data_IF_762645931388
#
_entry.id   IF_762645931388
#
_cell.length_a   1.000
_cell.length_b   1.000
_cell.length_c   1.000
_cell.angle_alpha   90.00
_cell.angle_beta   90.00
_cell.angle_gamma   90.00
#
_symmetry.space_group_name_H-M   'P 1'
#
loop_
_entity.id
_entity.type
_entity.pdbx_description
1 polymer ?
#
# COMPACT_ATOMS: atom_id res chain seq x y z
N UNK A 1 -9.14 -2.09 -16.67
CA UNK A 1 -8.19 -1.20 -15.24
C UNK A 1 -8.58 -2.21 -14.34
N UNK A 2 -7.05 -2.04 -13.99
CA UNK A 2 -6.68 -3.18 -13.04
C UNK A 2 -6.76 -2.86 -11.26
N UNK A 3 -7.58 -3.39 -10.92
CA UNK A 3 -7.93 -3.27 -9.30
C UNK A 3 -6.88 -2.71 -8.24
N UNK A 4 -5.91 -3.01 -8.51
CA UNK A 4 -4.38 -2.32 -7.97
C UNK A 4 -4.47 -1.02 -8.46
N UNK A 5 -4.61 -0.54 -9.54
CA UNK A 5 -4.35 0.67 -9.16
C UNK A 5 -5.31 1.91 -9.23
N UNK A 6 -6.61 0.91 -9.13
CA UNK A 6 -7.32 2.01 -8.45
C UNK A 6 -7.76 2.17 -7.35
N UNK A 7 -7.25 1.20 -6.28
CA UNK A 7 -7.01 0.98 -4.77
C UNK A 7 -5.82 1.67 -4.56
N UNK A 8 -4.23 1.94 -5.34
CA UNK A 8 -3.43 2.73 -4.55
C UNK A 8 -3.77 3.90 -4.78
N UNK A 9 -4.52 4.16 -6.12
CA UNK A 9 -5.08 5.77 -6.22
C UNK A 9 -6.20 6.34 -5.02
N UNK A 10 -6.80 5.66 -4.87
CA UNK A 10 -7.45 5.34 -3.75
C UNK A 10 -6.93 6.00 -2.38
N UNK A 11 -6.08 5.10 -2.12
CA UNK A 11 -4.70 5.51 -0.78
C UNK A 11 -3.80 6.64 -0.98
N UNK A 12 -3.55 6.72 -1.95
CA UNK A 12 -2.95 7.74 -2.36
C UNK A 12 -3.56 9.58 -1.90
N UNK A 13 -4.98 9.10 -2.37
CA UNK A 13 -6.02 10.29 -2.07
C UNK A 13 -6.21 10.38 -0.94
N UNK A 14 -6.69 9.46 -0.27
CA UNK A 14 -7.49 9.18 1.16
C UNK A 14 -5.72 9.79 2.36
N UNK A 15 -4.95 9.42 1.69
CA UNK A 15 -3.47 9.81 2.88
C UNK A 15 -2.86 11.25 2.58
N UNK A 16 -3.45 12.05 0.97
CA UNK A 16 -2.83 13.03 0.86
C UNK A 16 -1.45 12.92 0.23
N UNK A 17 -1.16 11.45 -0.66
CA UNK A 17 0.47 11.35 -0.33
C UNK A 17 0.66 11.87 -2.11
N UNK A 18 2.05 12.16 -2.86
CA UNK A 18 2.67 12.13 -4.12
C UNK A 18 1.83 12.20 -4.95
N UNK A 19 1.88 12.53 -6.13
CA UNK A 19 0.86 11.98 -7.49
C UNK A 19 1.89 10.68 -7.58
N UNK A 20 3.27 10.49 -7.61
CA UNK A 20 4.34 9.09 -7.95
C UNK A 20 4.18 8.07 -7.23
N UNK A 21 2.81 8.06 -5.79
CA UNK A 21 3.08 7.30 -4.96
C UNK A 21 2.37 6.03 -5.26
N UNK A 22 1.25 6.20 -6.17
CA UNK A 22 0.83 4.86 -6.62
C UNK A 22 1.42 3.64 -7.33
N UNK A 23 2.57 4.64 -8.30
CA UNK A 23 3.38 4.06 -9.39
C UNK A 23 4.39 3.03 -7.77
N UNK A 24 5.00 4.08 -6.88
CA UNK A 24 6.07 3.63 -6.13
C UNK A 24 5.57 2.75 -5.42
N UNK A 25 4.41 2.47 -5.24
CA UNK A 25 3.84 2.06 -3.80
C UNK A 25 4.30 0.00 -4.55
N UNK A 26 3.48 -0.03 -6.07
CA UNK A 26 3.00 -0.99 -6.73
C UNK A 26 4.64 -1.31 -6.65
N UNK A 27 5.34 -0.84 -6.72
CA UNK A 27 6.81 -1.42 -7.05
C UNK A 27 7.32 -2.00 -5.87
N UNK A 28 6.96 -1.34 -4.84
CA UNK A 28 7.34 -2.05 -3.48
C UNK A 28 6.66 -3.39 -3.42
N UNK A 29 5.14 -2.93 -3.26
CA UNK A 29 4.67 -4.68 -3.82
C UNK A 29 5.14 -5.96 -4.12
N UNK A 30 5.47 -5.36 -5.34
CA UNK A 30 6.34 -6.35 -5.99
C UNK A 30 7.46 -6.92 -5.98
N UNK A 31 8.04 -6.16 -4.75
CA UNK A 31 9.55 -6.72 -4.26
C UNK A 31 9.27 -7.26 -2.95
N UNK A 32 8.18 -7.12 -2.10
CA UNK A 32 7.88 -7.60 -0.33
C UNK A 32 7.98 -8.61 -0.44
N UNK A 33 8.75 -9.33 0.67
CA UNK A 33 8.62 -10.73 0.81
C UNK A 33 7.08 -11.22 2.01
N UNK A 34 7.10 -12.88 1.83
CA UNK A 34 5.86 -13.15 2.73
C UNK A 34 5.71 -12.23 4.04
N UNK A 35 6.60 -11.97 4.87
CA UNK A 35 6.36 -11.56 6.07
C UNK A 35 5.69 -10.19 5.79
N UNK A 36 5.36 -9.38 5.00
CA UNK A 36 5.54 -7.95 4.58
C UNK A 36 6.65 -7.22 4.66
N UNK A 37 8.34 -7.54 4.25
CA UNK A 37 9.33 -6.93 4.15
C UNK A 37 9.97 -6.56 2.90
N UNK A 38 10.15 -5.56 3.17
CA UNK A 38 10.92 -4.55 1.61
C UNK A 38 11.98 -4.47 1.69
N UNK A 39 13.12 -4.84 1.22
CA UNK A 39 14.56 -4.37 1.32
C UNK A 39 14.67 -3.50 0.20
N UNK A 40 15.21 -2.45 0.49
CA UNK A 40 15.33 -0.94 -0.58
C UNK A 40 17.07 -0.61 -0.56
N UNK A 41 17.63 -1.64 -0.44
CA UNK A 41 19.40 -1.20 -1.10
C UNK A 41 19.36 -0.38 -2.25
N UNK A 42 20.29 0.27 -2.05
CA UNK A 42 20.96 1.77 -2.70
C UNK A 42 20.41 1.16 -4.70
N UNK A 43 20.85 0.32 -5.15
CA UNK A 43 20.54 -0.58 -5.94
C UNK A 43 19.31 -0.66 -6.40
N UNK A 44 18.59 -1.30 -5.44
CA UNK A 44 16.49 -1.94 -6.06
C UNK A 44 16.34 -0.20 -6.05
N UNK A 45 16.40 0.68 -5.42
CA UNK A 45 16.09 2.72 -5.17
C UNK A 45 16.67 2.84 -6.68
N UNK A 46 17.60 2.70 -7.26
CA UNK A 46 17.95 3.39 -8.36
C UNK A 46 16.97 2.90 -9.75
N UNK A 47 17.21 1.25 -9.21
CA UNK A 47 15.85 0.60 -10.90
C UNK A 47 14.40 0.99 -10.69
N UNK A 48 14.06 0.90 -9.31
CA UNK A 48 12.51 1.76 -9.07
C UNK A 48 12.93 3.37 -9.84
N UNK A 49 13.56 3.60 -9.05
CA UNK A 49 13.50 5.47 -9.28
C UNK A 49 13.44 5.46 -11.18
N UNK A 50 14.02 4.27 -12.03
CA UNK A 50 14.51 4.60 -13.05
C UNK A 50 12.95 4.15 -14.04
N UNK A 51 12.67 3.32 -13.13
CA UNK A 51 11.49 2.27 -14.14
C UNK A 51 10.35 3.12 -13.67
N UNK A 52 9.99 4.04 -12.86
CA UNK A 52 8.56 5.29 -12.68
C UNK A 52 9.24 6.40 -13.06
N UNK A 53 10.24 6.75 -13.53
CA UNK A 53 10.94 8.00 -14.33
C UNK A 53 10.90 9.12 -12.96
N UNK A 54 11.35 8.90 -11.48
CA UNK A 54 11.49 9.74 -10.54
C UNK A 54 13.65 9.93 -10.26
N UNK A 55 13.71 10.70 -9.43
CA UNK A 55 14.81 10.61 -9.00
C UNK A 55 14.98 9.47 -7.32
N UNK A 56 16.09 8.98 -7.14
CA UNK A 56 16.45 8.21 -6.06
C UNK A 56 15.60 9.18 -4.49
N UNK A 57 16.38 10.50 -4.75
CA UNK A 57 16.35 11.29 -3.17
C UNK A 57 14.62 11.78 -3.40
N UNK A 58 13.47 11.32 -4.65
CA UNK A 58 12.63 11.21 -4.32
C UNK A 58 11.96 10.02 -3.59
N UNK A 59 12.77 8.95 -3.89
CA UNK A 59 11.89 7.89 -2.99
C UNK A 59 12.50 7.98 -2.09
N UNK A 60 13.73 8.48 -1.00
CA UNK A 60 14.07 8.94 0.45
C UNK A 60 13.62 9.35 0.73
N UNK A 61 12.86 10.64 -0.08
CA UNK A 61 11.80 11.50 0.53
C UNK A 61 10.20 11.17 0.80
N UNK A 62 9.88 10.19 -0.10
CA UNK A 62 8.54 8.93 0.06
C UNK A 62 8.66 8.09 1.32
N UNK A 63 9.88 7.51 1.51
CA UNK A 63 9.46 6.77 2.33
C UNK A 63 9.42 7.55 3.87
N UNK A 64 9.76 8.65 3.75
CA UNK A 64 10.10 9.85 5.29
C UNK A 64 8.19 9.93 5.20
N UNK A 65 7.82 10.44 4.52
CA UNK A 65 5.92 10.75 4.08
C UNK A 65 5.31 9.08 4.43
N UNK A 66 5.67 8.22 3.60
CA UNK A 66 4.89 6.98 4.00
C UNK A 66 4.97 6.45 4.96
N UNK A 67 6.57 6.64 6.14
CA UNK A 67 6.36 6.18 8.05
C UNK A 67 5.34 7.31 8.52
N UNK A 68 5.42 8.57 8.12
CA UNK A 68 4.44 9.43 8.99
C UNK A 68 3.18 9.09 9.02
N UNK A 69 3.00 8.42 7.40
CA UNK A 69 1.05 8.53 7.52
C UNK A 69 0.77 6.53 7.77
N UNK A 70 2.02 6.15 8.52
CA UNK A 70 2.10 4.29 8.86
C UNK A 70 2.03 3.61 7.41
N UNK A 71 2.20 3.99 6.54
CA UNK A 71 1.99 3.32 5.41
C UNK A 71 3.29 2.18 4.81
N UNK A 72 3.99 2.47 6.02
CA UNK A 72 5.97 1.72 6.07
C UNK A 72 5.90 1.74 7.16
N UNK A 73 6.48 0.99 8.13
CA UNK A 73 7.55 0.69 9.00
C UNK A 73 9.55 0.59 9.02
N UNK A 74 10.14 0.92 9.62
CA UNK A 74 11.01 1.15 9.47
C UNK A 74 11.90 0.47 10.37
N UNK A 75 12.66 -0.82 9.81
CA UNK A 75 12.64 -2.43 10.63
C UNK A 75 14.28 -2.20 11.22
N UNK A 76 15.17 -1.76 10.10
CA UNK A 76 16.37 -1.51 10.33
C UNK A 76 17.37 -0.69 9.16
N UNK A 77 18.57 -0.60 8.87
CA UNK A 77 18.79 0.09 7.37
C UNK A 77 18.72 -0.35 6.04
N UNK A 78 17.60 0.50 5.50
CA UNK A 78 17.17 -0.38 4.31
C UNK A 78 16.22 -1.04 4.21
N UNK A 79 15.67 -1.78 5.45
CA UNK A 79 14.76 -2.50 5.70
C UNK A 79 13.46 -2.07 6.26
N UNK A 80 12.83 -2.42 5.38
CA UNK A 80 10.82 -1.74 5.86
C UNK A 80 9.85 -2.88 5.65
N UNK A 81 9.15 -2.48 6.20
CA UNK A 81 7.81 -2.99 6.29
C UNK A 81 6.65 -2.43 6.05
N UNK A 82 5.57 -2.96 4.83
CA UNK A 82 4.44 -2.66 4.73
C UNK A 82 3.04 -2.52 5.09
N UNK A 83 2.71 -1.97 5.73
CA UNK A 83 1.27 -1.77 7.07
C UNK A 83 0.21 -3.15 6.63
N UNK A 84 0.32 -4.13 7.19
CA UNK A 84 -0.08 -5.46 7.13
C UNK A 84 -1.85 -4.60 6.75
N UNK A 85 -2.26 -3.76 7.80
CA UNK A 85 -3.86 -3.03 7.86
C UNK A 85 -4.46 -2.91 6.53
N UNK A 86 -3.20 -2.35 5.62
CA UNK A 86 -3.22 -1.50 4.18
C UNK A 86 -3.57 -2.47 2.83
N UNK A 87 -2.41 -3.15 2.82
CA UNK A 87 -2.04 -4.24 1.86
C UNK A 87 -1.97 -5.94 2.19
N UNK A 88 -3.05 -6.46 3.46
CA UNK A 88 -2.98 -7.75 3.98
C UNK A 88 -1.76 -8.29 4.67
N UNK A 89 -2.35 -9.28 5.24
CA UNK A 89 -1.31 -10.16 6.08
C UNK A 89 -0.57 -11.20 5.42
N UNK A 90 -0.88 -11.32 4.20
CA UNK A 90 -0.03 -12.26 3.48
C UNK A 90 0.02 -11.87 2.06
N UNK A 91 1.42 -11.75 1.66
CA UNK A 91 2.46 -10.83 1.11
C UNK A 91 3.21 -12.00 0.26
N UNK A 92 2.26 -12.98 -0.78
CA UNK A 92 2.85 -14.33 -0.90
C UNK A 92 3.75 -14.31 -2.45
N UNK A 93 4.44 -13.52 -2.62
CA UNK A 93 5.15 -13.35 -3.97
C UNK A 93 4.07 -13.51 -5.32
N UNK A 94 2.45 -13.14 -4.74
CA UNK A 94 1.59 -13.52 -5.84
C UNK A 94 1.36 -12.22 -6.52
N UNK A 95 2.17 -11.66 -7.45
CA UNK A 95 2.22 -10.70 -8.29
C UNK A 95 2.23 -11.45 -9.36
N UNK A 96 2.32 -12.40 -9.95
CA UNK A 96 1.72 -13.35 -10.81
C UNK A 96 0.42 -13.76 -10.62
N UNK A 97 -0.37 -13.98 -9.89
CA UNK A 97 -1.54 -14.99 -9.50
C UNK A 97 -2.03 -13.99 -8.22
N UNK A 98 -2.83 -13.03 -8.33
CA UNK A 98 -4.12 -12.76 -8.24
C UNK A 98 -4.40 -12.18 -6.41
N UNK A 99 -4.50 -10.87 -6.26
CA UNK A 99 -5.08 -10.56 -4.97
C UNK A 99 -6.21 -11.40 -4.78
N UNK A 100 -6.65 -11.82 -3.25
CA UNK A 100 -7.69 -11.87 -2.73
C UNK A 100 -8.65 -10.69 -2.95
N UNK A 101 -9.60 -11.07 -3.78
CA UNK A 101 -10.71 -10.27 -3.72
C UNK A 101 -11.36 -9.81 -2.57
N UNK A 102 -11.09 -8.26 -2.76
CA UNK A 102 -11.47 -7.85 -1.22
C UNK A 102 -12.98 -6.81 -1.49
N UNK A 103 -14.11 -7.12 -0.62
CA UNK A 103 -15.29 -6.48 -0.45
C UNK A 103 -15.00 -5.32 0.31
N UNK A 104 -15.32 -3.74 -0.52
CA UNK A 104 -15.20 -2.63 0.42
C UNK A 104 -16.84 -2.95 0.66
N UNK A 105 -17.81 -2.82 2.30
CA UNK A 105 -18.91 -2.40 2.67
C UNK A 105 -18.81 -1.18 3.20
N UNK A 106 -19.91 -0.36 2.60
CA UNK A 106 -19.96 0.51 3.19
C UNK A 106 -21.55 0.58 3.81
N UNK A 107 -21.11 1.12 5.22
CA UNK A 107 -22.45 1.11 5.96
C UNK A 107 -23.07 1.69 6.92
N UNK A 108 -24.06 2.10 6.80
CA UNK A 108 -24.75 4.09 7.02
C UNK A 108 -25.83 3.42 8.61
N UNK A 109 -25.24 3.41 10.15
CA UNK A 109 -25.88 2.94 11.02
C UNK A 109 -26.70 3.98 11.37
N UNK A 110 -27.96 3.90 11.47
CA UNK A 110 -29.19 4.95 11.73
C UNK A 110 -29.33 4.48 13.14
N UNK A 111 -29.26 5.34 14.22
CA UNK A 111 -29.68 5.42 15.52
C UNK A 111 -30.37 6.93 16.40
N UNK A 112 -31.99 6.26 16.02
CA UNK A 112 -32.95 7.52 17.03
C UNK A 112 -32.90 8.88 16.12
N UNK A 113 -31.49 9.49 16.01
CA UNK A 113 -31.45 11.05 15.75
C UNK A 113 -30.16 11.59 14.96
N UNK A 114 -28.89 10.01 14.73
CA UNK A 114 -27.87 10.04 14.66
C UNK A 114 -27.65 9.16 13.43
N UNK A 115 -26.29 9.27 12.85
CA UNK A 115 -26.00 8.42 11.61
C UNK A 115 -24.44 8.65 12.33
N UNK A 116 -23.60 7.19 11.82
CA UNK A 116 -22.38 6.93 11.52
C UNK A 116 -22.18 5.80 9.99
N UNK A 117 -21.38 6.88 9.19
CA UNK A 117 -20.72 6.07 8.33
C UNK A 117 -19.69 5.15 8.72
N UNK A 118 -19.52 3.80 8.47
CA UNK A 118 -18.88 2.76 8.45
C UNK A 118 -17.91 2.37 6.98
N UNK A 119 -16.70 2.31 6.85
CA UNK A 119 -16.25 1.72 5.96
C UNK A 119 -15.44 0.03 6.43
N UNK A 120 -16.10 -0.90 5.91
CA UNK A 120 -15.15 -2.08 6.65
C UNK A 120 -14.69 -3.05 5.29
N UNK A 121 -13.74 -3.20 5.24
CA UNK A 121 -12.92 -4.33 4.59
C UNK A 121 -13.03 -5.36 5.16
N UNK A 122 -13.31 -6.17 3.92
CA UNK A 122 -13.05 -7.94 4.46
C UNK A 122 -12.79 -8.68 3.07
N UNK A 123 -12.29 -10.17 3.65
CA UNK A 123 -12.06 -10.57 2.32
C UNK A 123 -13.55 -11.71 1.77
N UNK A 124 -13.42 -11.78 0.45
CA UNK A 124 -14.43 -12.24 -0.11
C UNK A 124 -14.23 -14.13 -0.29
N UNK A 125 -15.31 -14.71 0.55
CA UNK A 125 -15.45 -15.81 1.03
C UNK A 125 -14.47 -16.33 2.13
N UNK A 126 -14.24 -15.49 3.33
CA UNK A 126 -14.37 -15.66 4.87
C UNK A 126 -15.64 -16.57 5.04
N UNK A 127 -16.00 -17.49 5.52
CA UNK A 127 -17.19 -17.95 5.93
C UNK A 127 -17.01 -17.58 7.49
#
# INVERSE_FOLDING_TARGET
MNTISLYLNCLTKLYKLPSYSPALIEEFLKIVDSDGIIELTKWRKENIAQSIGINVYTINNALQVYKSKKIVSWEAVSVFSLNKDLFGTVFNNLYDEGFPELEIIFSRIISCNSSVDKVVFRKVGAA
#
